data_IF_045084152922
#
_entry.id   IF_045084152922
#
_cell.length_a   1.000
_cell.length_b   1.000
_cell.length_c   1.000
_cell.angle_alpha   90.00
_cell.angle_beta   90.00
_cell.angle_gamma   90.00
#
_symmetry.space_group_name_H-M   'P 1'
#
loop_
_entity.id
_entity.type
_entity.pdbx_description
1 polymer ?
#
# COMPACT_ATOMS: atom_id res chain seq x y z
N UNK A 1 -18.80 13.69 -4.59
CA UNK A 1 -17.71 13.06 -4.99
C UNK A 1 -16.41 13.60 -5.08
N UNK A 2 -15.30 13.07 -4.02
CA UNK A 2 -13.92 13.21 -4.49
C UNK A 2 -13.34 14.48 -3.48
N UNK A 3 -13.29 13.94 -2.33
CA UNK A 3 -12.37 15.16 -1.35
C UNK A 3 -10.92 15.26 -2.11
N UNK A 4 -10.40 16.10 -2.54
CA UNK A 4 -9.40 17.05 -2.67
C UNK A 4 -8.66 17.46 -1.75
N UNK A 5 -8.00 17.41 -0.82
CA UNK A 5 -7.57 17.76 0.09
C UNK A 5 -5.86 16.96 1.01
N UNK A 6 -4.91 17.42 0.46
CA UNK A 6 -3.71 16.62 1.35
C UNK A 6 -2.88 16.70 0.65
N UNK A 7 -1.77 17.28 -0.13
CA UNK A 7 -0.55 17.42 -1.08
C UNK A 7 -1.17 16.60 -2.17
N UNK A 8 -0.48 16.65 -3.20
CA UNK A 8 -0.96 16.03 -4.73
C UNK A 8 0.03 14.88 -4.78
N UNK A 9 -0.40 13.52 -3.76
CA UNK A 9 0.88 12.54 -3.78
C UNK A 9 0.15 12.02 -5.09
N UNK A 10 1.39 11.96 -6.36
CA UNK A 10 1.33 11.34 -7.46
C UNK A 10 1.00 10.02 -7.17
N UNK A 11 -0.07 9.74 -8.21
CA UNK A 11 -0.33 8.37 -8.28
C UNK A 11 0.61 7.69 -9.19
N UNK A 12 1.08 6.26 -8.85
CA UNK A 12 2.17 5.62 -9.42
C UNK A 12 1.29 4.17 -9.68
N UNK A 13 0.95 4.03 -11.00
CA UNK A 13 0.59 2.73 -11.46
C UNK A 13 1.91 1.36 -11.47
N UNK A 14 1.52 1.05 -10.35
CA UNK A 14 2.17 -0.52 -10.59
C UNK A 14 2.16 -1.67 -11.52
N UNK A 15 1.85 -1.17 -12.50
CA UNK A 15 1.74 -2.73 -14.06
C UNK A 15 2.47 -1.32 -14.77
N UNK A 16 2.20 -0.45 -15.00
CA UNK A 16 3.50 -0.04 -16.05
C UNK A 16 4.78 1.20 -15.84
N UNK A 17 4.39 1.34 -14.44
CA UNK A 17 5.02 2.72 -13.78
C UNK A 17 5.18 3.93 -14.08
N UNK A 18 3.96 4.33 -14.63
CA UNK A 18 3.28 5.61 -15.46
C UNK A 18 2.83 6.10 -13.81
N UNK A 19 2.54 7.49 -14.32
CA UNK A 19 2.53 8.48 -12.70
C UNK A 19 0.59 8.85 -13.36
N UNK A 20 -0.17 9.01 -12.62
CA UNK A 20 -1.46 9.89 -12.55
C UNK A 20 -2.74 8.87 -13.00
N UNK A 21 -2.05 7.63 -12.69
CA UNK A 21 -3.21 6.83 -12.45
C UNK A 21 -3.32 5.36 -12.03
N UNK A 22 -4.28 4.51 -11.84
CA UNK A 22 -4.34 3.11 -10.81
C UNK A 22 -4.30 2.20 -11.59
N UNK A 23 -3.46 1.00 -10.82
CA UNK A 23 -3.27 -0.14 -11.92
C UNK A 23 -4.42 -0.74 -12.50
N UNK A 24 -5.65 -0.72 -11.49
CA UNK A 24 -7.28 -0.62 -12.61
C UNK A 24 -7.12 -0.18 -13.65
N UNK A 25 -6.48 1.25 -14.16
CA UNK A 25 -7.23 1.99 -14.99
C UNK A 25 -6.10 1.79 -15.79
N UNK A 26 -5.22 0.89 -15.92
CA UNK A 26 -4.13 0.88 -16.67
C UNK A 26 -3.89 0.10 -18.23
N UNK A 27 -4.03 0.72 -19.22
CA UNK A 27 -4.51 0.27 -20.58
C UNK A 27 -3.15 -0.79 -21.41
N UNK A 28 -2.44 -0.44 -20.89
CA UNK A 28 -1.21 -1.89 -21.22
C UNK A 28 -1.50 -2.94 -20.43
N UNK A 29 -0.80 -4.21 -21.38
CA UNK A 29 -0.92 -5.19 -20.82
C UNK A 29 -0.66 -5.84 -19.33
N UNK A 30 -1.05 -6.50 -18.38
CA UNK A 30 -0.30 -7.40 -17.35
C UNK A 30 1.09 -6.92 -17.30
N UNK A 31 2.08 -6.88 -16.52
CA UNK A 31 3.50 -6.90 -16.10
C UNK A 31 3.66 -8.61 -16.06
N UNK A 32 4.73 -9.21 -17.08
CA UNK A 32 5.34 -10.26 -16.57
C UNK A 32 5.65 -10.74 -15.04
N UNK A 33 5.43 -11.62 -14.96
CA UNK A 33 5.67 -12.15 -13.56
C UNK A 33 7.28 -12.64 -13.70
N UNK A 34 8.02 -11.61 -13.89
CA UNK A 34 9.58 -11.92 -13.83
C UNK A 34 10.28 -11.82 -12.69
N UNK A 35 11.58 -12.22 -12.31
CA UNK A 35 12.11 -11.93 -10.98
C UNK A 35 11.88 -10.04 -10.41
N UNK A 36 11.75 -9.12 -11.64
CA UNK A 36 12.00 -7.68 -10.91
C UNK A 36 10.39 -7.38 -10.20
N UNK A 37 9.10 -8.55 -10.93
CA UNK A 37 8.02 -8.33 -10.42
C UNK A 37 7.98 -8.93 -9.27
N UNK A 38 8.68 -9.93 -8.69
CA UNK A 38 8.76 -10.80 -7.33
C UNK A 38 9.20 -9.93 -6.29
N UNK A 39 10.26 -9.34 -6.92
CA UNK A 39 10.83 -8.28 -5.71
C UNK A 39 10.28 -7.37 -5.32
N UNK A 40 9.53 -6.95 -6.13
CA UNK A 40 8.45 -5.46 -6.01
C UNK A 40 7.65 -6.02 -5.29
N UNK A 41 6.94 -7.04 -5.56
CA UNK A 41 5.80 -7.89 -4.77
C UNK A 41 6.23 -7.97 -3.25
N UNK A 42 6.89 -8.19 -3.31
CA UNK A 42 7.86 -8.74 -1.33
C UNK A 42 7.81 -7.82 -0.89
N UNK A 43 8.69 -6.76 -1.22
CA UNK A 43 8.66 -5.73 -0.95
C UNK A 43 7.60 -4.72 -0.22
N UNK A 44 6.77 -4.85 -1.09
CA UNK A 44 5.07 -4.41 -0.74
C UNK A 44 4.56 -5.03 0.62
N UNK A 45 4.51 -6.61 0.10
CA UNK A 45 3.94 -7.24 1.26
C UNK A 45 4.83 -6.98 2.69
N UNK A 46 5.76 -6.96 2.79
CA UNK A 46 6.81 -6.66 3.81
C UNK A 46 6.58 -5.22 4.35
N UNK A 47 6.04 -4.01 3.51
CA UNK A 47 6.43 -2.54 3.79
C UNK A 47 4.36 -3.06 4.57
N UNK A 48 3.50 -3.82 3.86
CA UNK A 48 2.37 -4.05 4.82
C UNK A 48 2.25 -4.66 5.75
N UNK A 49 2.98 -5.45 6.22
CA UNK A 49 3.27 -6.63 6.65
C UNK A 49 3.92 -5.57 8.54
N UNK A 50 4.80 -4.92 7.75
CA UNK A 50 5.34 -4.07 9.30
C UNK A 50 4.53 -3.31 9.57
N UNK A 51 3.78 -2.59 8.49
CA UNK A 51 2.41 -1.29 9.32
C UNK A 51 0.93 -2.60 9.59
N UNK A 52 1.06 -3.56 9.58
CA UNK A 52 0.15 -4.54 10.54
C UNK A 52 0.89 -4.98 11.80
N UNK A 53 2.00 -4.95 11.96
CA UNK A 53 3.02 -5.23 13.14
C UNK A 53 2.70 -4.06 14.18
N UNK A 54 3.05 -2.71 13.50
CA UNK A 54 2.67 -1.49 14.31
C UNK A 54 1.17 -1.51 14.68
N UNK A 55 0.19 -1.91 14.07
CA UNK A 55 -1.20 -1.93 14.47
C UNK A 55 -1.97 -2.84 15.09
N UNK A 56 -1.33 -4.55 15.43
CA UNK A 56 -1.06 -4.92 16.06
C UNK A 56 -0.49 -4.51 17.67
N UNK A 57 0.49 -4.01 17.55
CA UNK A 57 1.18 -3.51 19.32
C UNK A 57 0.45 -2.55 19.54
N UNK A 58 0.03 -1.21 18.58
CA UNK A 58 -1.03 -0.34 19.30
C UNK A 58 -2.32 -0.83 19.62
N UNK A 59 -3.09 -2.04 19.20
CA UNK A 59 -3.98 -2.39 20.06
C UNK A 59 -3.50 -3.05 20.98
N UNK A 60 -2.90 -4.16 21.60
CA UNK A 60 -2.17 -4.65 22.40
C UNK A 60 -1.98 -3.51 23.32
N UNK A 61 -1.14 -2.36 23.28
CA UNK A 61 -1.35 -1.23 24.26
C UNK A 61 -2.22 -0.61 24.42
N UNK A 62 -3.72 -0.87 23.94
CA UNK A 62 -4.61 -0.15 24.15
C UNK A 62 -5.78 -0.95 25.07
N UNK A 63 -5.47 -2.25 25.09
CA UNK A 63 -6.39 -3.05 25.85
C UNK A 63 -6.34 -3.03 27.42
N UNK A 64 -5.71 -2.50 28.44
CA UNK A 64 -5.88 -1.92 29.46
C UNK A 64 -6.80 -0.94 29.88
N UNK A 65 -8.06 -0.85 29.86
CA UNK A 65 -8.92 -0.07 30.78
C UNK A 65 -8.73 -0.52 32.33
N UNK A 66 -8.10 0.21 32.83
CA UNK A 66 -7.70 0.57 34.10
C UNK A 66 -8.99 0.66 34.91
N UNK A 67 -9.81 -0.12 34.83
CA UNK A 67 -11.49 -0.02 36.02
C UNK A 67 -10.72 0.03 37.07
N UNK A 68 -11.11 1.87 37.78
CA UNK A 68 -11.29 2.21 39.15
C UNK A 68 -12.80 1.82 39.01
#
# INVERSE_FOLDING_TARGET
>A
SGRTSGGQRVIVCYNCKGKGHMAKQCTKPKRKRDAGWFKDKVLLVQAQSSRQVLQEEELDFQADPGTT
#
